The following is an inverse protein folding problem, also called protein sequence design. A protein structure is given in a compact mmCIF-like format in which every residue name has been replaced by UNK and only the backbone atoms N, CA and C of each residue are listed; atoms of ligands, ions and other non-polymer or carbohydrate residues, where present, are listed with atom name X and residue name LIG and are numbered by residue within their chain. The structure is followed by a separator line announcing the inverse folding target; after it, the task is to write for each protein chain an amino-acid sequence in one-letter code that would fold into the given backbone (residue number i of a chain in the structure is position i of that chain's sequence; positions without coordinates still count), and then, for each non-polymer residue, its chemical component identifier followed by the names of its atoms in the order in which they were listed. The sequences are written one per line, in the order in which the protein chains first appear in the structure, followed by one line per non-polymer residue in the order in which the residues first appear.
data_IF_325955772903
#
_entry.id   IF_325955772903
#
_cell.length_a   1.000
_cell.length_b   1.000
_cell.length_c   1.000
_cell.angle_alpha   90.00
_cell.angle_beta   90.00
_cell.angle_gamma   90.00
#
_symmetry.space_group_name_H-M   'P 1'
#
loop_
_entity.id
_entity.type
_entity.pdbx_description
1 polymer ?
#
# COMPACT_ATOMS: atom_id res chain seq x y z
N UNK A 1 11.61 -3.48 -10.66
CA UNK A 1 11.49 -4.66 -9.51
C UNK A 1 12.69 -3.69 -8.48
N UNK A 2 12.15 -3.97 -7.45
CA UNK A 2 13.17 -3.36 -6.93
C UNK A 2 14.54 -4.58 -6.39
N UNK A 3 15.42 -3.50 -6.50
CA UNK A 3 16.70 -4.86 -5.94
C UNK A 3 16.49 -5.81 -4.63
N UNK A 4 16.60 -7.08 -4.57
CA UNK A 4 16.20 -8.08 -3.37
C UNK A 4 17.45 -7.59 -2.61
N UNK A 5 17.40 -6.79 -1.68
CA UNK A 5 18.49 -6.27 -0.56
C UNK A 5 19.18 -7.56 -0.10
N UNK A 6 20.13 -7.26 -0.02
CA UNK A 6 21.35 -8.38 0.79
C UNK A 6 20.79 -9.11 1.89
N UNK A 7 19.41 -8.69 2.85
CA UNK A 7 19.53 -9.19 3.76
C UNK A 7 18.66 -10.46 3.20
N UNK A 8 17.47 -10.36 2.68
CA UNK A 8 17.23 -11.51 2.11
C UNK A 8 17.56 -12.82 1.51
N UNK A 9 18.90 -12.18 0.76
CA UNK A 9 19.58 -13.78 0.43
C UNK A 9 20.48 -14.05 1.78
N UNK A 10 20.67 -13.31 2.58
CA UNK A 10 21.63 -14.05 3.73
C UNK A 10 20.11 -14.59 4.69
N UNK A 11 19.31 -14.58 4.72
CA UNK A 11 18.18 -15.05 5.48
C UNK A 11 17.85 -16.53 4.56
N UNK A 12 17.81 -16.30 3.70
CA UNK A 12 18.38 -17.30 2.30
C UNK A 12 19.30 -18.74 2.97
N UNK A 13 20.17 -18.08 2.77
CA UNK A 13 21.66 -18.75 2.74
C UNK A 13 21.76 -19.36 4.19
N UNK A 14 21.51 -18.75 5.28
CA UNK A 14 21.21 -19.02 6.90
C UNK A 14 20.20 -20.40 6.90
N UNK A 15 19.07 -20.12 6.23
CA UNK A 15 18.36 -20.89 6.35
C UNK A 15 18.89 -22.30 5.67
N UNK A 16 19.46 -22.45 4.46
CA UNK A 16 19.46 -23.15 3.82
C UNK A 16 20.91 -24.50 5.00
N UNK A 17 21.59 -23.81 4.92
CA UNK A 17 23.00 -24.24 6.29
C UNK A 17 22.02 -24.76 7.32
N UNK A 18 21.21 -24.13 7.71
CA UNK A 18 20.52 -24.69 8.86
C UNK A 18 19.62 -26.03 8.27
N UNK A 19 18.87 -26.33 7.56
CA UNK A 19 18.22 -27.23 6.52
C UNK A 19 19.40 -28.59 7.08
N UNK A 20 20.85 -28.18 5.87
CA UNK A 20 21.50 -29.04 5.51
C UNK A 20 22.64 -29.50 7.44
N UNK A 21 22.79 -28.92 8.25
CA UNK A 21 23.15 -28.64 9.25
C UNK A 21 22.20 -30.02 9.88
N UNK A 22 20.72 -29.94 9.90
CA UNK A 22 19.78 -31.02 10.49
C UNK A 22 19.94 -32.51 9.89
N UNK A 23 20.06 -32.36 8.99
CA UNK A 23 19.91 -33.42 7.44
C UNK A 23 21.39 -34.37 7.99
N UNK A 24 22.55 -33.50 8.34
CA UNK A 24 23.89 -34.67 8.42
C UNK A 24 23.84 -34.80 10.30
N UNK A 25 22.69 -34.37 11.19
CA UNK A 25 22.85 -34.55 12.23
C UNK A 25 21.50 -35.62 12.29
N UNK A 26 20.58 -36.06 11.32
CA UNK A 26 19.37 -37.03 11.60
C UNK A 26 20.64 -38.35 11.13
N UNK A 27 21.29 -38.16 10.48
CA UNK A 27 21.85 -40.10 10.16
C UNK A 27 22.97 -40.26 12.01
N UNK A 28 22.41 -39.39 12.71
CA UNK A 28 23.30 -39.92 14.26
C UNK A 28 21.95 -40.45 15.18
N UNK A 29 20.97 -40.74 14.59
CA UNK A 29 20.29 -41.48 15.09
C UNK A 29 19.18 -40.99 16.55
N UNK A 30 19.58 -39.61 16.61
CA UNK A 30 18.88 -38.60 17.48
C UNK A 30 17.42 -37.68 16.35
N UNK A 31 17.76 -37.77 14.78
CA UNK A 31 17.25 -36.52 14.16
C UNK A 31 15.43 -36.92 13.89
N UNK A 32 14.84 -37.80 14.47
CA UNK A 32 13.20 -38.25 13.44
C UNK A 32 12.67 -37.38 14.39
N UNK A 33 13.17 -37.20 15.73
CA UNK A 33 12.16 -36.34 16.82
C UNK A 33 12.56 -35.18 16.58
N UNK A 34 13.57 -34.66 16.14
CA UNK A 34 14.52 -33.35 16.05
C UNK A 34 14.04 -32.46 14.72
N UNK A 35 14.04 -33.78 14.07
CA UNK A 35 13.03 -33.28 12.30
C UNK A 35 12.03 -32.86 12.11
N UNK A 36 10.87 -33.63 13.16
CA UNK A 36 9.71 -33.27 13.56
C UNK A 36 9.16 -32.10 14.57
N UNK A 37 9.98 -32.11 15.18
CA UNK A 37 10.37 -30.49 16.27
C UNK A 37 10.55 -29.25 14.93
N UNK A 38 11.47 -29.51 13.66
CA UNK A 38 11.72 -28.61 13.25
C UNK A 38 10.69 -28.29 12.33
N UNK A 39 9.62 -29.79 11.75
CA UNK A 39 8.81 -29.62 10.54
C UNK A 39 8.20 -28.66 11.13
N UNK A 40 7.59 -29.27 12.61
CA UNK A 40 6.35 -27.99 13.29
C UNK A 40 6.83 -26.88 13.75
N UNK A 41 7.89 -26.69 13.93
CA UNK A 41 8.27 -24.99 14.27
C UNK A 41 8.24 -23.82 12.53
N UNK A 42 8.64 -24.47 11.39
CA UNK A 42 9.00 -24.42 10.27
C UNK A 42 7.22 -24.10 9.76
N UNK A 43 6.45 -25.50 9.85
CA UNK A 43 4.89 -25.40 9.45
C UNK A 43 4.30 -23.91 10.55
N UNK A 44 4.40 -23.71 11.72
CA UNK A 44 4.16 -22.84 12.80
C UNK A 44 4.61 -21.30 11.98
N UNK A 45 5.68 -21.12 12.28
CA UNK A 45 6.64 -19.79 11.40
C UNK A 45 6.27 -19.50 10.12
N UNK A 46 5.49 -20.65 9.15
CA UNK A 46 4.90 -20.18 7.84
C UNK A 46 3.51 -20.11 8.08
N UNK A 47 2.48 -20.50 9.02
CA UNK A 47 1.25 -20.00 9.07
C UNK A 47 1.37 -18.67 9.89
N UNK A 48 2.35 -18.38 10.85
CA UNK A 48 2.40 -16.75 11.51
C UNK A 48 2.71 -16.03 10.01
N UNK A 49 3.60 -16.44 9.33
CA UNK A 49 3.75 -15.48 8.40
C UNK A 49 2.86 -15.49 7.37
N UNK A 50 2.18 -16.27 7.07
CA UNK A 50 0.70 -16.30 6.12
C UNK A 50 -0.68 -15.43 6.65
N UNK A 51 -0.72 -15.28 8.18
CA UNK A 51 -1.73 -14.83 8.60
C UNK A 51 -1.04 -13.17 8.70
N UNK A 52 -0.14 -13.10 8.88
CA UNK A 52 0.70 -11.49 8.50
C UNK A 52 0.23 -10.79 7.06
N UNK A 53 0.85 -11.48 6.48
CA UNK A 53 0.63 -11.39 5.00
C UNK A 53 -1.12 -10.99 4.61
N UNK A 54 -1.99 -11.96 5.15
CA UNK A 54 -3.36 -12.03 5.19
C UNK A 54 -4.02 -10.97 5.70
N UNK A 55 -3.24 -10.55 7.18
CA UNK A 55 -4.10 -8.58 7.33
C UNK A 55 -3.32 -7.88 6.66
N UNK A 56 -2.06 -8.00 6.11
CA UNK A 56 -1.41 -6.54 5.22
C UNK A 56 -2.39 -6.50 4.19
N UNK A 57 -2.73 -7.54 3.71
CA UNK A 57 -3.33 -7.62 1.92
C UNK A 57 -5.07 -7.21 2.42
N UNK A 58 -5.61 -7.29 3.63
CA UNK A 58 -7.12 -6.92 3.83
C UNK A 58 -7.19 -5.18 3.65
N UNK A 59 -5.96 -4.82 4.72
CA UNK A 59 -5.82 -3.37 4.75
C UNK A 59 -5.31 -2.19 3.28
N UNK A 60 -4.83 -3.40 2.79
CA UNK A 60 -4.37 -2.92 0.71
C UNK A 60 -5.90 -2.69 0.03
N UNK A 61 -6.84 -3.43 0.03
CA UNK A 61 -8.00 -3.54 -0.18
C UNK A 61 -9.18 -2.22 0.29
N UNK A 62 -8.71 -1.72 1.16
CA UNK A 62 -9.06 -0.08 2.30
C UNK A 62 -9.49 0.64 0.59
N UNK A 63 -10.45 0.94 0.85
CA UNK A 63 -10.89 2.44 -0.06
C UNK A 63 -11.25 3.59 0.41
N UNK A 64 -9.82 4.52 0.12
CA UNK A 64 -9.25 5.38 0.15
C UNK A 64 -10.33 6.63 -0.61
N UNK A 65 -11.49 7.32 0.16
CA UNK A 65 -12.30 8.58 -0.15
C UNK A 65 -11.56 9.66 -0.59
N UNK A 66 -11.86 10.20 -1.72
CA UNK A 66 -11.31 11.59 -2.74
C UNK A 66 -12.14 12.51 -2.31
N UNK A 67 -11.46 14.03 -1.23
CA UNK A 67 -12.32 15.47 -1.28
C UNK A 67 -11.43 15.97 -1.53
N UNK A 68 -12.72 17.16 -1.92
CA UNK A 68 -12.20 18.60 -2.22
C UNK A 68 -12.45 19.68 -1.03
N UNK A 69 -11.07 20.24 -0.60
CA UNK A 69 -11.42 21.43 0.18
C UNK A 69 -11.51 22.27 -0.61
N UNK A 70 -12.48 23.42 -0.17
CA UNK A 70 -12.50 24.79 -0.84
C UNK A 70 -12.65 25.78 0.52
N UNK A 71 -12.11 26.39 0.56
CA UNK A 71 -12.05 27.10 2.28
C UNK A 71 -12.45 26.39 3.41
N UNK A 72 -13.56 26.63 3.72
CA UNK A 72 -13.92 26.01 5.16
C UNK A 72 -15.23 24.67 4.40
N UNK A 73 -15.52 24.56 3.50
CA UNK A 73 -16.21 23.54 2.73
C UNK A 73 -15.42 22.57 2.29
N UNK A 74 -15.99 21.42 2.67
CA UNK A 74 -15.58 19.89 2.35
C UNK A 74 -16.69 18.96 1.14
N UNK A 75 -16.32 18.88 0.01
CA UNK A 75 -16.72 17.97 -1.04
C UNK A 75 -16.39 16.90 -1.77
N UNK A 76 -17.49 15.80 -1.28
CA UNK A 76 -16.94 14.49 -1.73
C UNK A 76 -17.04 14.15 -2.80
N UNK A 77 -15.74 13.68 -3.73
CA UNK A 77 -15.49 13.61 -5.38
C UNK A 77 -16.55 12.62 -5.40
N UNK A 78 -16.95 11.83 -5.34
CA UNK A 78 -17.60 10.14 -5.24
C UNK A 78 -16.76 9.28 -6.31
N UNK A 79 -14.88 9.67 -6.19
CA UNK A 79 -14.16 9.02 -6.04
C UNK A 79 -13.45 8.62 -5.20
N UNK A 80 -12.98 7.51 -5.32
CA UNK A 80 -12.23 6.36 -4.26
C UNK A 80 -11.26 5.26 -5.08
N UNK A 81 -10.11 5.05 -4.28
CA UNK A 81 -9.33 3.68 -5.00
C UNK A 81 -9.03 3.17 -3.40
N UNK A 82 -8.29 2.04 -3.86
CA UNK A 82 -8.02 1.07 -2.74
C UNK A 82 -6.41 1.46 -2.70
N UNK A 83 -6.07 1.48 -1.29
CA UNK A 83 -5.13 2.05 -0.62
C UNK A 83 -3.81 1.02 -0.99
N UNK A 84 -4.15 0.16 -1.64
CA UNK A 84 -2.82 -0.47 -2.25
C UNK A 84 -2.24 0.06 -3.71
N UNK A 85 -3.60 0.74 -4.39
CA UNK A 85 -3.47 1.62 -5.67
C UNK A 85 -3.45 3.17 -5.23
N UNK A 86 -3.08 3.44 -4.45
CA UNK A 86 -3.20 4.65 -3.86
C UNK A 86 -1.94 5.35 -4.76
N UNK A 87 -1.35 5.84 -5.55
CA UNK A 87 -0.69 6.41 -5.70
C UNK A 87 -0.89 8.35 -6.30
N UNK A 88 -0.23 8.66 -6.46
CA UNK A 88 -0.32 10.11 -6.85
C UNK A 88 -0.74 9.77 -8.79
N UNK A 89 -0.37 9.43 -9.60
CA UNK A 89 -0.63 9.02 -10.46
C UNK A 89 -1.79 8.73 -10.67
N UNK A 90 -2.18 7.36 -10.15
CA UNK A 90 -3.90 6.83 -9.84
C UNK A 90 -4.62 8.06 -9.45
N UNK A 91 -4.35 8.94 -8.65
CA UNK A 91 -5.66 9.94 -7.72
C UNK A 91 -5.63 11.00 -9.22
N UNK A 92 -4.58 11.21 -10.30
CA UNK A 92 -4.46 12.21 -10.96
C UNK A 92 -5.45 11.62 -11.79
N UNK A 93 -4.91 10.44 -12.65
CA UNK A 93 -6.10 9.40 -13.65
C UNK A 93 -7.63 9.71 -13.16
N UNK A 94 -7.99 9.63 -11.72
CA UNK A 94 -9.51 9.44 -11.44
C UNK A 94 -9.85 10.96 -11.24
N UNK A 95 -8.93 11.86 -10.55
CA UNK A 95 -9.12 13.63 -11.10
C UNK A 95 -9.63 13.67 -12.68
N UNK A 96 -9.31 13.04 -13.68
CA UNK A 96 -9.33 13.94 -14.62
C UNK A 96 -10.63 12.83 -15.49
N UNK A 97 -11.22 11.82 -15.03
CA UNK A 97 -12.15 11.04 -15.47
C UNK A 97 -13.10 11.96 -14.98
N UNK A 98 -13.42 13.08 -13.83
CA UNK A 98 -14.72 13.97 -13.31
C UNK A 98 -14.16 15.62 -14.11
N UNK A 99 -13.16 15.46 -14.92
CA UNK A 99 -12.23 16.74 -15.88
C UNK A 99 -13.47 17.42 -16.69
N UNK A 100 -14.42 18.20 -16.76
CA UNK A 100 -15.17 18.79 -18.19
C UNK A 100 -13.98 18.92 -19.25
N UNK A 101 -12.70 19.70 -19.06
CA UNK A 101 -12.12 20.40 -20.25
C UNK A 101 -11.34 19.14 -20.70
N UNK A 102 -11.32 19.10 -22.37
CA UNK A 102 -10.09 18.20 -22.30
C UNK A 102 -9.02 18.77 -22.09
N UNK A 103 -7.85 18.62 -22.19
CA UNK A 103 -6.38 18.98 -21.67
C UNK A 103 -5.65 18.47 -20.48
N UNK A 104 -4.48 19.65 -20.43
CA UNK A 104 -3.66 19.67 -19.04
C UNK A 104 -4.39 20.42 -18.33
N UNK A 105 -5.42 20.05 -16.80
CA UNK A 105 -5.23 20.91 -15.92
C UNK A 105 -4.06 20.74 -14.63
N UNK A 106 -4.20 21.48 -13.92
CA UNK A 106 -3.30 21.88 -12.89
C UNK A 106 -3.80 21.93 -11.40
N UNK A 107 -4.03 21.01 -10.83
CA UNK A 107 -4.12 21.75 -9.25
C UNK A 107 -2.68 22.04 -8.02
N UNK A 108 -2.66 23.04 -7.86
CA UNK A 108 -1.63 23.78 -7.34
C UNK A 108 -1.02 22.87 -5.97
N UNK A 109 -1.82 21.88 -5.31
CA UNK A 109 -1.81 21.56 -4.16
C UNK A 109 -1.18 19.99 -4.35
N UNK A 110 -0.72 19.72 -6.05
CA UNK A 110 -0.10 18.58 -6.40
C UNK A 110 1.15 18.95 -6.81
N UNK A 111 1.55 20.03 -7.70
CA UNK A 111 2.81 20.71 -7.76
C UNK A 111 3.10 21.20 -7.35
N UNK A 112 2.78 22.07 -6.21
CA UNK A 112 3.92 23.31 -5.23
C UNK A 112 3.83 23.02 -3.81
N UNK A 113 2.58 21.74 -3.63
CA UNK A 113 2.69 21.46 -1.84
C UNK A 113 3.54 19.98 -1.72
N UNK A 114 4.65 20.55 -0.98
CA UNK A 114 5.22 19.01 -0.30
C UNK A 114 4.55 18.20 0.06
N UNK A 115 4.01 18.68 1.13
CA UNK A 115 3.01 17.97 1.69
C UNK A 115 2.06 16.91 1.67
N UNK A 116 1.70 17.50 0.44
CA UNK A 116 0.66 16.43 -0.57
C UNK A 116 1.25 14.76 -0.66
N UNK A 117 2.78 14.49 -0.66
CA UNK A 117 4.00 13.43 -0.74
C UNK A 117 3.77 12.71 0.78
N UNK A 118 3.80 13.59 1.15
CA UNK A 118 3.36 13.17 3.06
C UNK A 118 2.10 12.55 3.54
N UNK A 119 1.10 13.36 2.65
CA UNK A 119 -0.60 12.70 2.77
C UNK A 119 -0.67 11.10 2.32
N UNK A 120 0.14 11.31 0.84
CA UNK A 120 0.06 10.13 0.02
C UNK A 120 0.82 8.89 0.78
N UNK A 121 1.84 9.38 1.31
CA UNK A 121 2.56 7.92 2.40
C UNK A 121 1.96 7.72 3.26
N UNK A 122 1.31 8.66 4.28
CA UNK A 122 0.78 8.73 5.19
C UNK A 122 -0.73 7.37 5.06
N UNK A 123 -1.36 7.70 3.94
CA UNK A 123 -2.17 6.89 3.47
C UNK A 123 -2.07 5.15 3.21
N UNK A 124 -0.62 5.09 2.31
CA UNK A 124 -0.07 4.44 1.99
C UNK A 124 -0.02 2.98 3.34
N UNK A 125 0.77 3.71 4.20
CA UNK A 125 1.11 3.31 5.21
C UNK A 125 -0.18 3.10 6.30
N UNK A 126 -1.60 3.46 6.09
CA UNK A 126 -2.45 3.03 7.26
C UNK A 126 -2.87 4.52 8.30
N UNK A 127 -2.23 5.24 7.99
CA UNK A 127 -2.14 6.29 8.95
C UNK A 127 -3.69 7.09 8.40
N UNK A 128 -3.53 7.49 7.12
CA UNK A 128 -5.34 8.35 6.99
C UNK A 128 -5.74 7.42 6.06
N UNK A 129 -6.79 7.69 6.12
CA UNK A 129 -8.18 7.37 5.59
C UNK A 129 -8.65 7.40 4.26
N UNK A 130 -8.37 8.70 4.11
CA UNK A 130 -9.22 9.39 2.99
C UNK A 130 -7.61 10.98 2.49
N UNK A 131 -7.82 11.16 1.41
CA UNK A 131 -7.21 11.97 0.54
C UNK A 131 -8.37 13.80 0.44
N UNK A 132 -7.95 14.07 0.96
CA UNK A 132 -8.37 16.06 1.19
C UNK A 132 -7.16 17.09 0.31
N UNK A 133 -8.06 17.01 -0.82
CA UNK A 133 -7.13 17.98 -1.85
C UNK A 133 -7.44 19.17 -1.51
N UNK A 134 -6.48 20.11 -1.09
CA UNK A 134 -6.61 21.66 -1.59
C UNK A 134 -7.02 22.77 -2.44
N UNK A 135 -8.04 23.11 -3.03
CA UNK A 135 -8.18 24.06 -3.96
C UNK A 135 -9.32 25.18 -3.48
N UNK A 136 -8.83 26.03 -4.92
CA UNK A 136 -9.29 27.42 -5.06
C UNK A 136 -10.91 27.04 -5.56
N UNK A 137 -11.60 28.15 -5.70
CA UNK A 137 -13.29 27.58 -6.25
C UNK A 137 -12.70 27.93 -8.14
N UNK A 138 -11.99 28.80 -8.07
CA UNK A 138 -11.42 28.61 -9.63
C UNK A 138 -10.98 27.27 -9.93
N UNK A 139 -9.89 26.63 -9.31
CA UNK A 139 -9.72 25.48 -9.57
C UNK A 139 -11.17 23.93 -9.58
N UNK A 140 -11.52 24.43 -8.38
CA UNK A 140 -12.83 23.65 -8.18
C UNK A 140 -13.65 23.37 -10.15
N UNK A 141 -14.06 24.73 -10.26
CA UNK A 141 -15.39 24.66 -11.54
C UNK A 141 -15.24 23.65 -12.71
N UNK A 142 -14.06 23.38 -12.93
CA UNK A 142 -13.76 22.28 -14.02
C UNK A 142 -14.22 20.83 -13.57
N UNK A 143 -14.41 20.82 -12.35
CA UNK A 143 -14.84 19.50 -11.46
C UNK A 143 -16.25 19.68 -11.25
N UNK A 144 -17.57 20.41 -11.18
CA UNK A 144 -18.24 20.62 -10.61
C UNK A 144 -19.74 19.99 -11.33
N UNK A 145 -19.34 18.52 -12.18
CA UNK A 145 -20.51 18.01 -13.29
C UNK A 145 -21.34 16.98 -12.54
N UNK A 146 -20.72 17.12 -11.22
CA UNK A 146 -21.29 15.87 -10.09
C UNK A 146 -22.66 16.44 -9.49
N UNK A 147 -22.73 17.86 -9.64
CA UNK A 147 -24.09 18.57 -9.00
C UNK A 147 -25.37 19.13 -10.16
N UNK A 148 -24.55 19.07 -10.80
CA UNK A 148 -25.98 19.64 -12.46
C UNK A 148 -26.71 18.14 -12.92
N UNK A 149 -27.64 17.34 -12.00
CA UNK A 149 -29.08 16.74 -12.01
C UNK A 149 -30.02 16.92 -11.21
#
# INVERSE_FOLDING_TARGET
MRPLKHQNAIIFISITLMGIGLYIYDKTGIGWTTYNMLGAATTLSLAILAFIAYVEYEKGEDKIKIYFQVGTKRIYTKLYTQRKHFTRSEVMGLLRMIHEKQGTYEIKDFNHNPEILERFNAIQNGKLHELCIVMTEDELEPFLVLGKK
#
